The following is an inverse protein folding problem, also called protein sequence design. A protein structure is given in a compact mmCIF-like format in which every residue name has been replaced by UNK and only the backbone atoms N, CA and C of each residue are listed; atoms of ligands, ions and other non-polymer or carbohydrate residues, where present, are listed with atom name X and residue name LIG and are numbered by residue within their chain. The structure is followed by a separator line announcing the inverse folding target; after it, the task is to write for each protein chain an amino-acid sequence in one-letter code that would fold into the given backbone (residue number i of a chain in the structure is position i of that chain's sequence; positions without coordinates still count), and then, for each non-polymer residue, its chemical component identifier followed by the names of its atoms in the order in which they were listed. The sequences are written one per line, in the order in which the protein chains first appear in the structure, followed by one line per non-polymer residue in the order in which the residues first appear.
data_IF_306069115018
#
_entry.id   IF_306069115018
#
_cell.length_a   1.000
_cell.length_b   1.000
_cell.length_c   1.000
_cell.angle_alpha   90.00
_cell.angle_beta   90.00
_cell.angle_gamma   90.00
#
_symmetry.space_group_name_H-M   'P 1'
#
loop_
_entity.id
_entity.type
_entity.pdbx_description
1 polymer ?
#
# COMPACT_ATOMS: atom_id res chain seq x y z
N UNK A 1 -23.42 -0.46 -16.93
CA UNK A 1 -22.18 -0.72 -16.98
C UNK A 1 -22.75 -2.26 -16.81
N UNK A 2 -22.68 -3.43 -17.71
CA UNK A 2 -22.42 -5.02 -17.46
C UNK A 2 -21.47 -5.30 -16.30
N UNK A 3 -22.07 -6.30 -15.18
CA UNK A 3 -21.25 -6.21 -13.55
C UNK A 3 -21.15 -5.05 -13.52
N UNK A 4 -21.97 -3.90 -12.79
CA UNK A 4 -22.00 -3.26 -11.67
C UNK A 4 -22.16 -3.71 -10.53
N UNK A 5 -22.79 -4.62 -10.33
CA UNK A 5 -23.12 -5.38 -9.20
C UNK A 5 -22.13 -6.25 -8.65
N UNK A 6 -21.29 -7.00 -9.58
CA UNK A 6 -20.02 -7.95 -9.17
C UNK A 6 -18.69 -6.76 -8.67
N UNK A 7 -18.76 -5.78 -8.92
CA UNK A 7 -17.78 -4.49 -9.03
C UNK A 7 -17.81 -4.21 -7.59
N UNK A 8 -19.52 -3.80 -7.38
CA UNK A 8 -19.66 -3.66 -5.75
C UNK A 8 -19.09 -3.99 -5.14
N UNK A 9 -20.01 -5.23 -5.02
CA UNK A 9 -19.35 -6.84 -4.12
C UNK A 9 -18.65 -7.10 -4.03
N UNK A 10 -17.46 -7.02 -4.71
CA UNK A 10 -16.19 -7.10 -4.77
C UNK A 10 -15.43 -5.76 -4.14
N UNK A 11 -15.71 -4.73 -3.97
CA UNK A 11 -15.37 -3.50 -3.68
C UNK A 11 -15.95 -3.23 -1.94
N UNK A 12 -16.67 -3.87 -1.90
CA UNK A 12 -18.05 -3.71 -0.51
C UNK A 12 -16.81 -4.97 0.32
N UNK A 13 -16.63 -6.12 -0.23
CA UNK A 13 -16.33 -7.19 0.82
C UNK A 13 -14.78 -6.66 0.77
N UNK A 14 -13.96 -6.11 -0.03
CA UNK A 14 -12.48 -6.12 -0.04
C UNK A 14 -12.65 -4.71 1.34
N UNK A 15 -13.56 -3.30 1.18
CA UNK A 15 -14.15 -2.41 2.04
C UNK A 15 -14.29 -3.36 3.85
N UNK A 16 -15.12 -4.09 4.10
CA UNK A 16 -14.94 -4.50 5.15
C UNK A 16 -14.00 -5.19 5.72
N UNK A 17 -13.01 -6.33 4.57
CA UNK A 17 -11.58 -6.70 5.14
C UNK A 17 -10.83 -5.27 5.93
N UNK A 18 -11.03 -4.48 5.44
CA UNK A 18 -9.88 -3.47 5.36
C UNK A 18 -10.45 -2.39 6.68
N UNK A 19 -11.91 -2.62 7.00
CA UNK A 19 -12.21 -1.97 8.19
C UNK A 19 -11.99 -2.82 9.41
N UNK A 20 -12.64 -4.20 9.44
CA UNK A 20 -11.75 -5.46 10.23
C UNK A 20 -10.67 -5.52 10.42
N UNK A 21 -9.47 -5.48 9.77
CA UNK A 21 -8.47 -4.61 9.60
C UNK A 21 -7.73 -3.97 10.49
N UNK A 22 -8.70 -2.95 9.83
CA UNK A 22 -8.03 -1.47 10.85
C UNK A 22 -8.59 -1.57 11.97
N UNK A 23 -9.85 -1.94 12.31
CA UNK A 23 -9.92 -1.80 14.00
C UNK A 23 -9.48 -3.06 14.52
N UNK A 24 -8.79 -4.11 14.00
CA UNK A 24 -7.77 -4.70 15.27
C UNK A 24 -6.55 -3.82 15.31
N UNK A 25 -6.35 -3.17 14.34
CA UNK A 25 -4.83 -2.65 14.54
C UNK A 25 -5.06 -1.39 15.96
N UNK A 26 -6.28 -0.87 15.28
CA UNK A 26 -6.41 0.23 16.61
C UNK A 26 -6.72 -0.25 18.02
N UNK A 27 -7.64 -0.97 17.93
CA UNK A 27 -8.36 -2.07 19.28
C UNK A 27 -7.69 -2.55 20.28
N UNK A 28 -6.75 -3.58 19.04
CA UNK A 28 -6.15 -5.19 19.70
C UNK A 28 -4.39 -5.12 19.28
N UNK A 29 -3.97 -4.01 19.30
CA UNK A 29 -2.54 -4.17 18.41
C UNK A 29 -1.59 -5.21 19.24
N UNK A 30 -2.23 -5.81 20.55
CA UNK A 30 -0.88 -6.61 21.21
C UNK A 30 -1.38 -8.10 20.16
N UNK A 31 -2.76 -8.61 20.21
CA UNK A 31 -2.62 -9.38 19.51
C UNK A 31 -2.04 -9.88 18.11
N UNK A 32 -2.20 -8.86 17.26
CA UNK A 32 -1.44 -8.61 16.36
C UNK A 32 0.63 -8.56 16.34
N UNK A 33 0.60 -8.44 17.71
CA UNK A 33 2.11 -8.42 17.52
C UNK A 33 3.01 -9.73 17.43
N UNK A 34 2.07 -10.29 18.37
CA UNK A 34 2.71 -12.15 18.31
C UNK A 34 2.65 -12.72 16.95
N UNK A 35 1.46 -12.54 16.18
CA UNK A 35 1.08 -12.90 15.24
C UNK A 35 2.15 -12.37 13.82
N UNK A 36 2.16 -10.82 13.92
CA UNK A 36 2.84 -10.26 12.70
C UNK A 36 4.73 -10.84 12.96
N UNK A 37 5.02 -10.71 14.27
CA UNK A 37 6.32 -11.22 14.47
C UNK A 37 6.94 -12.69 14.20
N UNK A 38 5.77 -13.58 14.25
CA UNK A 38 6.08 -14.69 13.85
C UNK A 38 6.39 -15.05 12.64
N UNK A 39 4.96 -14.50 11.64
CA UNK A 39 5.11 -14.15 10.24
C UNK A 39 6.33 -13.56 9.90
N UNK A 40 7.09 -12.49 10.55
CA UNK A 40 8.01 -11.26 9.99
C UNK A 40 9.22 -12.11 10.14
N UNK A 41 9.52 -13.14 11.07
CA UNK A 41 10.44 -14.33 11.58
C UNK A 41 10.79 -15.33 10.76
N UNK A 42 9.45 -15.89 10.29
CA UNK A 42 9.46 -17.01 9.53
C UNK A 42 9.71 -16.48 7.81
N UNK A 43 9.32 -15.52 7.54
CA UNK A 43 9.45 -14.61 6.11
C UNK A 43 10.82 -14.13 5.87
N UNK A 44 11.50 -13.51 6.69
CA UNK A 44 12.46 -12.33 6.71
C UNK A 44 13.92 -13.08 7.34
N UNK A 45 13.78 -13.39 8.71
CA UNK A 45 14.71 -14.15 9.28
C UNK A 45 15.95 -13.72 9.00
N UNK A 46 16.52 -14.45 8.54
CA UNK A 46 18.12 -14.40 8.45
C UNK A 46 18.37 -14.52 6.39
N UNK A 47 17.86 -13.34 6.35
CA UNK A 47 17.56 -13.29 4.81
C UNK A 47 18.93 -13.37 4.10
N UNK A 48 19.10 -14.15 2.86
CA UNK A 48 20.54 -13.94 2.78
C UNK A 48 20.91 -12.91 1.73
N UNK A 49 21.81 -12.30 1.69
CA UNK A 49 22.31 -11.00 1.24
C UNK A 49 21.99 -10.57 -0.32
N UNK A 50 22.13 -11.74 -1.13
CA UNK A 50 21.81 -11.82 -2.62
C UNK A 50 20.02 -11.28 -2.41
N UNK A 51 19.17 -11.82 -1.80
CA UNK A 51 17.54 -11.64 -1.74
C UNK A 51 17.57 -10.23 -1.17
N UNK A 52 18.11 -10.31 -0.07
CA UNK A 52 17.63 -8.65 0.56
C UNK A 52 18.11 -7.61 -0.40
N UNK A 53 19.66 -7.81 -1.56
CA UNK A 53 19.24 -6.52 -2.54
C UNK A 53 18.20 -6.87 -3.50
N UNK A 54 18.01 -7.97 -3.76
CA UNK A 54 16.85 -8.03 -4.70
C UNK A 54 15.83 -7.28 -4.50
N UNK A 55 15.16 -7.79 -2.95
CA UNK A 55 14.05 -6.87 -2.28
C UNK A 55 13.98 -5.46 -2.57
N UNK A 56 15.39 -5.36 -1.85
CA UNK A 56 15.57 -3.51 -2.06
C UNK A 56 15.28 -2.64 -3.13
N UNK A 57 16.36 -3.93 -4.46
CA UNK A 57 15.91 -3.19 -5.56
C UNK A 57 13.83 -2.74 -6.14
N UNK A 58 13.26 -4.01 -5.68
CA UNK A 58 11.71 -3.95 -6.13
C UNK A 58 11.29 -3.48 -5.54
N UNK A 59 11.75 -2.71 -3.86
CA UNK A 59 10.81 -1.93 -3.23
C UNK A 59 11.06 -0.32 -3.42
N UNK A 60 12.59 -0.37 -4.14
CA UNK A 60 12.80 1.21 -4.76
C UNK A 60 12.23 1.36 -6.05
N UNK A 61 11.69 0.62 -6.43
CA UNK A 61 10.89 0.70 -8.07
C UNK A 61 9.59 0.79 -7.78
N UNK A 62 9.00 1.10 -6.24
CA UNK A 62 7.88 0.85 -6.15
C UNK A 62 7.69 1.89 -4.95
N UNK A 63 8.97 2.55 -4.80
CA UNK A 63 8.76 3.73 -4.29
C UNK A 63 7.87 5.34 -4.81
N UNK A 64 7.10 5.87 -4.06
CA UNK A 64 6.43 6.93 -3.70
C UNK A 64 6.57 7.92 -4.78
N UNK A 65 7.94 8.31 -5.37
CA UNK A 65 8.24 9.23 -6.41
C UNK A 65 8.48 9.49 -7.32
N UNK A 66 8.93 7.25 -7.41
CA UNK A 66 8.75 6.29 -8.73
C UNK A 66 7.66 6.45 -9.29
N UNK A 67 6.60 5.52 -8.17
CA UNK A 67 5.01 5.67 -8.72
C UNK A 67 4.61 6.60 -9.52
N UNK A 68 4.46 7.89 -8.49
CA UNK A 68 4.44 9.37 -9.16
C UNK A 68 5.19 9.30 -10.54
N UNK A 69 5.94 9.15 -11.03
CA UNK A 69 6.82 9.70 -12.35
C UNK A 69 6.18 8.65 -13.07
N UNK A 70 5.87 7.33 -12.71
CA UNK A 70 5.34 6.41 -13.75
C UNK A 70 4.09 6.74 -14.15
N UNK A 71 2.96 7.03 -13.05
CA UNK A 71 1.89 7.65 -13.12
C UNK A 71 1.65 8.89 -14.21
N UNK A 72 2.43 9.52 -14.04
CA UNK A 72 2.36 11.27 -14.95
C UNK A 72 3.04 10.82 -15.96
N UNK A 73 4.13 10.02 -16.36
CA UNK A 73 4.19 9.38 -17.78
C UNK A 73 3.27 8.82 -18.72
N UNK A 74 2.42 7.60 -17.58
CA UNK A 74 1.29 6.92 -18.45
C UNK A 74 0.35 7.61 -18.73
N UNK A 75 -0.13 8.31 -17.72
CA UNK A 75 -0.88 9.97 -18.17
C UNK A 75 -1.17 10.76 -19.14
N UNK A 76 0.26 11.28 -19.42
CA UNK A 76 0.70 12.14 -20.22
C UNK A 76 0.42 11.28 -21.46
N UNK A 77 1.22 10.15 -22.06
CA UNK A 77 0.79 9.01 -22.96
C UNK A 77 -0.53 8.61 -23.09
N UNK A 78 -1.43 8.49 -22.06
CA UNK A 78 -3.16 8.31 -22.62
C UNK A 78 -3.58 9.79 -22.85
N UNK A 79 -2.52 10.75 -22.24
CA UNK A 79 -3.74 12.21 -22.80
C UNK A 79 -3.42 12.43 -24.61
N UNK A 80 -2.05 12.03 -24.39
CA UNK A 80 -1.83 12.69 -26.19
C UNK A 80 -2.20 11.34 -26.85
N UNK A 81 -2.71 10.23 -26.51
CA UNK A 81 -4.01 9.40 -27.75
C UNK A 81 -4.99 9.38 -27.72
N UNK A 82 -5.61 10.70 -27.33
CA UNK A 82 -6.80 11.38 -27.03
C UNK A 82 -7.76 10.36 -25.76
N UNK A 83 -6.72 9.04 -25.31
CA UNK A 83 -7.82 8.70 -23.58
C UNK A 83 -7.67 9.50 -22.63
N UNK A 84 -8.33 10.83 -22.84
CA UNK A 84 -8.24 11.71 -22.02
C UNK A 84 -9.16 10.86 -20.24
N UNK A 85 -10.03 10.43 -20.56
CA UNK A 85 -10.46 9.80 -19.40
C UNK A 85 -10.32 8.66 -18.40
N UNK A 86 -9.76 7.92 -19.61
CA UNK A 86 -8.47 6.89 -18.83
C UNK A 86 -7.18 7.35 -18.31
N UNK A 87 -6.59 8.68 -18.71
CA UNK A 87 -5.78 9.67 -18.37
C UNK A 87 -6.13 10.55 -16.83
N UNK A 88 -6.89 10.73 -16.86
CA UNK A 88 -7.74 11.43 -15.43
C UNK A 88 -8.03 10.89 -14.02
N UNK A 89 -9.00 9.27 -14.97
CA UNK A 89 -8.81 8.54 -13.71
C UNK A 89 -7.54 7.74 -12.96
N UNK A 90 -6.70 7.30 -14.05
CA UNK A 90 -5.17 7.48 -13.55
C UNK A 90 -4.66 8.33 -12.47
N UNK A 91 -4.74 9.50 -12.61
CA UNK A 91 -4.27 10.98 -11.94
C UNK A 91 -5.51 10.86 -10.29
N UNK A 92 -6.73 10.80 -10.87
CA UNK A 92 -7.47 11.17 -9.52
C UNK A 92 -7.35 9.54 -9.04
N UNK A 93 -7.16 8.79 -9.06
CA UNK A 93 -6.85 7.42 -8.51
C UNK A 93 -5.69 7.90 -7.79
N UNK A 94 -4.37 7.74 -8.48
CA UNK A 94 -2.93 8.45 -7.50
C UNK A 94 -3.43 9.43 -6.61
N UNK A 95 -4.43 10.44 -7.03
CA UNK A 95 -4.65 11.30 -5.63
C UNK A 95 -5.24 10.80 -4.42
N UNK A 96 -6.29 10.46 -4.55
CA UNK A 96 -7.09 9.73 -3.69
C UNK A 96 -6.46 8.62 -3.12
N UNK A 97 -5.56 8.01 -3.74
CA UNK A 97 -5.04 7.18 -2.87
C UNK A 97 -3.71 7.57 -1.70
N UNK A 98 -3.02 8.58 -2.54
CA UNK A 98 -2.54 9.70 -1.77
C UNK A 98 -3.15 9.84 -0.35
N UNK A 99 -4.35 10.25 -0.36
CA UNK A 99 -5.64 11.26 0.14
C UNK A 99 -5.65 10.38 1.61
N UNK A 100 -6.07 8.86 1.08
CA UNK A 100 -6.94 7.77 1.67
C UNK A 100 -5.34 7.40 2.41
N UNK A 101 -4.63 6.84 2.14
CA UNK A 101 -3.36 6.97 2.86
C UNK A 101 -2.99 7.92 4.10
N UNK A 102 -2.74 8.48 3.54
CA UNK A 102 -2.12 9.92 4.77
C UNK A 102 -3.24 9.74 5.92
N UNK A 103 -4.93 9.83 5.48
CA UNK A 103 -5.79 10.04 6.26
C UNK A 103 -5.69 8.60 7.17
N UNK A 104 -5.92 7.11 6.68
CA UNK A 104 -5.87 6.49 7.04
C UNK A 104 -4.66 6.06 8.75
N UNK A 105 -3.32 6.34 7.85
CA UNK A 105 -2.42 6.25 8.93
C UNK A 105 -2.34 7.07 10.05
N UNK A 106 -2.74 8.47 10.11
CA UNK A 106 -2.81 9.37 11.22
C UNK A 106 -4.13 8.77 11.72
N UNK A 107 -5.49 8.04 11.53
CA UNK A 107 -6.80 7.72 12.10
C UNK A 107 -5.75 6.54 13.28
N UNK A 108 -5.22 5.58 12.80
CA UNK A 108 -4.78 4.08 13.04
C UNK A 108 -3.36 4.25 14.19
N UNK A 109 -2.73 4.91 13.31
CA UNK A 109 -1.04 5.43 14.18
C UNK A 109 -0.76 4.23 14.56
N UNK A 110 -0.53 3.52 14.07
CA UNK A 110 -0.10 1.78 14.07
C UNK A 110 1.72 2.52 14.28
N UNK A 111 2.63 2.01 15.09
CA UNK A 111 4.25 2.21 15.46
C UNK A 111 4.61 1.22 14.69
N UNK A 112 5.85 1.51 14.00
CA UNK A 112 6.53 0.42 12.96
C UNK A 112 7.31 -0.99 13.89
N UNK A 113 7.19 -2.01 13.48
CA UNK A 113 7.96 -2.94 14.21
C UNK A 113 9.27 -2.19 14.35
N UNK A 114 9.97 -2.37 15.50
CA UNK A 114 11.70 -2.09 15.71
C UNK A 114 12.73 -2.87 15.02
N UNK A 115 12.37 -3.64 14.44
CA UNK A 115 12.92 -4.95 13.37
C UNK A 115 14.46 -3.61 12.74
N UNK A 116 15.39 -4.53 12.51
CA UNK A 116 16.49 -3.57 11.60
C UNK A 116 15.82 -3.20 9.96
N UNK A 117 15.05 -1.88 9.72
CA UNK A 117 14.69 -1.85 8.25
C UNK A 117 15.23 -2.00 7.12
N UNK A 118 15.50 -2.89 5.96
CA UNK A 118 16.09 -2.87 4.87
C UNK A 118 16.08 -0.96 4.15
N UNK A 119 15.08 -0.31 4.15
CA UNK A 119 14.66 1.01 3.78
C UNK A 119 14.44 1.60 5.14
N UNK A 120 14.67 2.88 5.56
CA UNK A 120 14.06 3.70 6.40
C UNK A 120 12.94 4.59 6.07
N UNK A 121 11.89 4.22 6.93
CA UNK A 121 11.15 5.05 6.88
C UNK A 121 10.23 5.23 8.09
N UNK A 122 10.12 6.99 8.36
CA UNK A 122 9.66 7.70 9.53
C UNK A 122 7.86 7.96 9.51
N UNK A 123 7.22 7.06 9.10
CA UNK A 123 5.58 6.80 8.73
C UNK A 123 5.39 5.86 9.83
N UNK A 124 4.05 5.98 9.92
CA UNK A 124 3.33 5.00 10.58
C UNK A 124 3.07 3.54 9.77
N UNK A 125 3.03 2.47 10.24
CA UNK A 125 3.35 1.18 9.75
C UNK A 125 1.74 0.84 8.86
N UNK A 126 0.89 1.72 9.09
CA UNK A 126 -0.41 0.70 8.54
C UNK A 126 -2.09 2.03 8.18
N UNK A 127 -2.04 1.87 6.90
CA UNK A 127 -1.78 0.75 5.72
C UNK A 127 -0.57 1.43 5.06
N UNK A 128 0.28 0.36 4.69
CA UNK A 128 1.30 0.84 3.97
C UNK A 128 1.45 1.72 2.68
#
# INVERSE_FOLDING_TARGET
MKDKQTFLMKGSFALLLFVILGYMVKFYPEMLVNFDQSIQTAIRGDLPDYLTILFRALTRLIDIPVIITWVVITAFVFYRKRWKIESFFMLGNLALAGLLIVTFKNIYQRPRPAILHLVEEKGFSFPS
#
